data_IF_894020259888
#
_entry.id   IF_894020259888
#
_cell.length_a   1.000
_cell.length_b   1.000
_cell.length_c   1.000
_cell.angle_alpha   90.00
_cell.angle_beta   90.00
_cell.angle_gamma   90.00
#
_symmetry.space_group_name_H-M   'P 1'
#
loop_
_entity.id
_entity.type
_entity.pdbx_description
1 polymer ?
#
# COMPACT_ATOMS: atom_id res chain seq x y z
N UNK A 1 9.25 -18.61 2.47
CA UNK A 1 7.99 -18.02 2.61
C UNK A 1 8.17 -16.69 2.09
N UNK A 2 6.95 -15.84 1.53
CA UNK A 2 6.60 -14.55 1.10
C UNK A 2 6.20 -13.95 2.33
N UNK A 3 6.28 -12.26 2.42
CA UNK A 3 5.54 -11.87 3.69
C UNK A 3 4.01 -11.82 3.18
N UNK A 4 3.51 -12.11 4.95
CA UNK A 4 2.38 -12.10 4.46
C UNK A 4 1.15 -10.63 5.02
N UNK A 5 0.85 -10.06 4.12
CA UNK A 5 0.19 -8.64 4.19
C UNK A 5 -1.29 -8.87 5.51
N UNK A 6 -1.24 -8.49 6.12
CA UNK A 6 -2.14 -7.83 6.98
C UNK A 6 -3.57 -6.83 6.86
N UNK A 7 -4.67 -6.78 6.50
CA UNK A 7 -5.53 -5.48 6.54
C UNK A 7 -6.00 -5.64 7.83
N UNK A 8 -6.92 -4.38 8.56
CA UNK A 8 -7.70 -4.01 9.17
C UNK A 8 -8.06 -3.25 9.09
N UNK A 9 -9.35 -3.27 9.55
CA UNK A 9 -9.88 -1.40 9.18
C UNK A 9 -9.78 -0.66 11.00
N UNK A 10 -9.44 0.41 11.00
CA UNK A 10 -8.83 0.93 12.14
C UNK A 10 -9.54 2.76 12.18
N UNK A 11 -9.98 2.83 13.26
CA UNK A 11 -10.62 3.85 13.71
C UNK A 11 -9.73 5.05 13.58
N UNK A 12 -8.61 5.12 14.17
CA UNK A 12 -7.38 6.39 14.68
C UNK A 12 -6.26 5.66 14.05
N UNK A 13 -5.82 7.17 13.67
CA UNK A 13 -4.01 6.45 13.56
C UNK A 13 -3.18 6.62 14.35
N UNK A 14 -2.73 5.49 14.70
CA UNK A 14 -1.45 5.52 15.35
C UNK A 14 -0.24 6.81 14.77
N UNK A 15 0.86 7.37 16.21
CA UNK A 15 1.55 8.12 16.05
C UNK A 15 2.74 8.00 15.08
N UNK A 16 3.10 6.53 14.94
CA UNK A 16 3.99 5.88 14.06
C UNK A 16 3.64 5.84 12.49
N UNK A 17 2.26 6.03 12.00
CA UNK A 17 1.57 5.39 10.73
C UNK A 17 1.58 6.61 10.12
N UNK A 18 1.95 6.59 8.90
CA UNK A 18 2.05 7.49 7.64
C UNK A 18 0.61 7.21 6.93
N UNK A 19 0.06 8.49 6.92
CA UNK A 19 -1.00 8.27 6.55
C UNK A 19 -1.28 8.78 5.10
N UNK A 20 -1.90 8.24 3.97
CA UNK A 20 -1.84 8.37 2.63
C UNK A 20 -3.72 8.56 2.16
N UNK A 21 -4.38 9.86 1.83
CA UNK A 21 -5.59 9.69 1.09
C UNK A 21 -5.87 10.33 -0.19
N UNK A 22 -6.82 9.06 -0.57
CA UNK A 22 -6.58 9.05 -2.19
C UNK A 22 -8.65 8.74 -2.04
N UNK A 23 -9.35 9.77 -2.74
CA UNK A 23 -10.91 9.51 -2.46
C UNK A 23 -11.38 9.49 -1.50
N UNK A 24 -10.99 10.07 -0.47
CA UNK A 24 -11.79 10.43 0.54
C UNK A 24 -11.33 9.37 1.28
N UNK A 25 -10.55 7.77 1.12
CA UNK A 25 -10.15 6.72 1.68
C UNK A 25 -8.76 6.80 2.20
N UNK A 26 -8.48 6.63 3.71
CA UNK A 26 -7.28 7.09 4.13
C UNK A 26 -6.77 5.20 4.19
N UNK A 27 -5.28 5.43 3.80
CA UNK A 27 -4.61 4.41 4.02
C UNK A 27 -3.41 4.78 4.78
N UNK A 28 -3.20 3.50 6.08
CA UNK A 28 -2.62 3.71 7.14
C UNK A 28 -1.31 3.14 7.25
N UNK A 29 0.19 3.06 7.19
CA UNK A 29 1.22 2.57 6.81
C UNK A 29 2.06 2.88 7.85
N UNK A 30 1.95 1.76 8.91
CA UNK A 30 2.84 1.52 10.11
C UNK A 30 4.52 1.76 9.67
N UNK A 31 5.52 2.80 10.35
CA UNK A 31 6.54 2.77 9.72
C UNK A 31 7.63 1.48 9.56
N UNK A 32 7.43 0.48 10.08
CA UNK A 32 8.68 -0.44 10.05
C UNK A 32 7.89 -1.22 8.73
N UNK A 33 6.68 -0.80 8.17
CA UNK A 33 6.09 -1.91 7.25
C UNK A 33 6.26 -1.21 5.64
N UNK A 34 6.41 0.71 5.75
CA UNK A 34 7.28 1.09 4.99
C UNK A 34 7.74 0.29 4.06
N UNK A 35 8.79 0.37 3.92
CA UNK A 35 9.71 -0.21 3.32
C UNK A 35 8.91 -1.79 2.29
N UNK A 36 8.22 -1.95 2.63
CA UNK A 36 7.69 -3.64 1.88
C UNK A 36 6.58 -2.45 1.03
N UNK A 37 6.53 -1.10 1.26
CA UNK A 37 4.98 -0.46 0.55
C UNK A 37 5.94 0.21 -0.81
N UNK A 38 7.28 0.71 -0.34
CA UNK A 38 7.94 1.42 -1.10
C UNK A 38 7.27 1.14 -3.08
N UNK A 39 7.07 2.27 -3.72
CA UNK A 39 6.58 2.12 -4.93
C UNK A 39 5.96 0.98 -5.24
N UNK A 40 4.63 1.13 -4.20
CA UNK A 40 3.19 0.08 -4.40
C UNK A 40 2.08 0.86 -4.89
N UNK A 41 1.19 0.09 -5.35
CA UNK A 41 0.23 0.68 -6.11
C UNK A 41 -0.72 -0.21 -5.34
N UNK A 42 -1.83 0.23 -4.68
CA UNK A 42 -2.73 -0.50 -4.01
C UNK A 42 -4.24 -0.76 -4.57
N UNK A 43 -5.16 -1.86 -5.17
CA UNK A 43 -5.86 -2.16 -5.72
C UNK A 43 -6.42 -2.97 -5.20
N UNK A 44 -8.05 -2.73 -5.61
CA UNK A 44 -9.36 -3.10 -4.98
C UNK A 44 -10.31 -4.01 -6.56
N UNK A 45 -9.93 -5.35 -6.63
CA UNK A 45 -10.41 -6.25 -7.56
C UNK A 45 -11.91 -6.52 -6.62
N UNK A 46 -13.09 -6.22 -7.78
CA UNK A 46 -14.28 -6.84 -7.85
C UNK A 46 -14.30 -8.33 -7.78
N UNK A 47 -14.35 -9.16 -6.26
CA UNK A 47 -14.46 -9.96 -5.53
C UNK A 47 -14.03 -10.03 -4.30
N UNK A 48 -13.84 -8.89 -3.27
CA UNK A 48 -13.29 -8.71 -2.50
C UNK A 48 -11.45 -8.86 -1.64
N UNK A 49 -11.24 -8.69 -2.97
CA UNK A 49 -9.54 -8.79 -2.19
C UNK A 49 -9.01 -7.53 -2.75
N UNK A 50 -8.21 -6.99 -1.47
CA UNK A 50 -7.21 -5.94 -1.85
C UNK A 50 -5.21 -6.55 -2.75
N UNK A 51 -5.23 -5.62 -3.78
CA UNK A 51 -3.79 -6.17 -3.99
C UNK A 51 -3.02 -5.23 -3.86
N UNK A 52 -1.71 -5.72 -3.66
CA UNK A 52 -0.48 -4.42 -3.72
C UNK A 52 0.16 -5.08 -5.21
N UNK A 53 0.13 -3.76 -5.99
CA UNK A 53 1.27 -3.93 -7.31
C UNK A 53 2.72 -3.55 -7.47
N UNK A 54 3.99 -4.02 -7.61
CA UNK A 54 4.37 -2.57 -7.58
C UNK A 54 4.27 -1.62 -8.76
N UNK A 55 4.41 -0.35 -8.46
CA UNK A 55 4.47 1.00 -9.60
C UNK A 55 4.99 0.19 -10.43
N UNK A 56 5.22 0.31 -11.45
CA UNK A 56 5.60 0.24 -12.80
C UNK A 56 6.23 1.21 -13.35
N UNK A 57 7.65 1.48 -12.48
CA UNK A 57 8.82 2.25 -13.44
C UNK A 57 9.02 1.07 -14.82
N UNK A 58 8.15 0.80 -15.72
CA UNK A 58 8.18 -0.18 -16.87
C UNK A 58 9.45 1.04 -17.63
N UNK A 59 10.33 0.80 -18.13
CA UNK A 59 11.20 1.25 -18.91
C UNK A 59 11.63 3.01 -19.38
N UNK A 60 12.42 3.48 -18.48
CA UNK A 60 13.30 4.34 -19.24
C UNK A 60 15.11 3.34 -19.38
N UNK A 61 14.39 2.39 -20.45
CA UNK A 61 15.49 2.21 -21.19
C UNK A 61 15.53 3.36 -22.67
N UNK A 62 16.13 4.17 -22.77
CA UNK A 62 16.45 5.24 -23.10
C UNK A 62 17.70 4.61 -24.02
N UNK A 63 17.17 4.51 -25.38
CA UNK A 63 17.87 4.02 -26.47
C UNK A 63 19.56 4.61 -26.52
#
# INVERSE_FOLDING_TARGET
MGPKLQLSLEEQPLSSDTIFEEDGIKVLIHQNDFVYFEQTELDYEKGGGFLLKKSGLAGRTDR
#
